data_IF_500135584124
#
_entry.id   IF_500135584124
#
_cell.length_a   1.000
_cell.length_b   1.000
_cell.length_c   1.000
_cell.angle_alpha   90.00
_cell.angle_beta   90.00
_cell.angle_gamma   90.00
#
_symmetry.space_group_name_H-M   'P 1'
#
loop_
_entity.id
_entity.type
_entity.pdbx_description
1 polymer ?
#
# COMPACT_ATOMS: atom_id res chain seq x y z
N UNK A 1 -0.50 -21.50 10.88
CA UNK A 1 0.02 -20.26 11.27
C UNK A 1 1.46 -19.87 10.32
N UNK A 2 1.93 -21.18 9.32
CA UNK A 2 2.85 -21.06 8.59
C UNK A 2 2.15 -20.06 7.08
N UNK A 3 1.00 -20.09 6.91
CA UNK A 3 0.51 -19.05 5.71
C UNK A 3 0.51 -17.48 5.79
N UNK A 4 0.67 -16.90 7.15
CA UNK A 4 0.73 -15.88 8.04
C UNK A 4 1.94 -15.10 7.45
N UNK A 5 3.13 -15.86 7.47
CA UNK A 5 4.41 -15.51 7.98
C UNK A 5 4.94 -14.88 6.46
N UNK A 6 4.62 -15.84 5.55
CA UNK A 6 4.47 -15.56 4.13
C UNK A 6 4.34 -14.31 4.07
N UNK A 7 2.99 -13.98 4.06
CA UNK A 7 2.12 -12.77 3.23
C UNK A 7 2.72 -11.43 4.13
N UNK A 8 3.29 -11.47 5.12
CA UNK A 8 3.90 -10.27 5.18
C UNK A 8 5.25 -9.86 5.75
N UNK A 9 6.48 -11.26 5.01
CA UNK A 9 7.41 -11.13 4.63
C UNK A 9 7.26 -10.55 2.66
N UNK A 10 6.23 -11.02 2.07
CA UNK A 10 6.13 -10.71 0.82
C UNK A 10 5.71 -9.02 0.56
N UNK A 11 5.25 -8.65 1.68
CA UNK A 11 4.15 -6.80 1.77
C UNK A 11 5.45 -6.21 1.98
N UNK A 12 6.59 -6.56 2.59
CA UNK A 12 8.06 -5.99 3.16
C UNK A 12 8.74 -6.10 1.97
N UNK A 13 8.82 -7.02 1.38
CA UNK A 13 9.80 -6.79 -0.34
C UNK A 13 8.89 -6.36 -0.95
N UNK A 14 8.02 -5.97 -1.22
CA UNK A 14 7.05 -5.65 -2.65
C UNK A 14 6.70 -4.67 -2.39
N UNK A 15 7.61 -3.68 -3.55
CA UNK A 15 7.51 -2.33 -3.48
C UNK A 15 6.32 -1.68 -4.62
N UNK A 16 4.92 -0.84 -3.93
CA UNK A 16 3.69 -0.86 -4.30
C UNK A 16 4.16 0.73 -5.13
N UNK A 17 5.47 1.79 -4.87
CA UNK A 17 5.76 2.91 -5.10
C UNK A 17 7.41 2.69 -5.37
N UNK A 18 7.14 2.37 -6.85
CA UNK A 18 8.78 2.21 -7.43
C UNK A 18 9.52 3.12 -7.48
N UNK A 19 9.49 4.42 -7.86
CA UNK A 19 10.22 5.64 -8.11
C UNK A 19 10.84 5.98 -6.34
N UNK A 20 9.44 5.84 -5.20
CA UNK A 20 9.96 6.05 -4.05
C UNK A 20 10.88 5.05 -2.87
N UNK A 21 10.43 3.99 -3.78
CA UNK A 21 11.02 2.11 -3.09
C UNK A 21 10.17 1.90 -1.99
N UNK A 22 8.63 2.83 -1.97
CA UNK A 22 7.77 2.31 -0.66
C UNK A 22 7.21 1.11 -0.72
N UNK A 23 7.39 -0.02 0.31
CA UNK A 23 6.62 -1.41 0.60
C UNK A 23 5.07 -1.40 0.53
N UNK A 24 4.66 -2.32 0.12
CA UNK A 24 3.37 -2.76 0.23
C UNK A 24 2.89 -2.69 1.96
N UNK A 25 3.86 -3.27 2.82
CA UNK A 25 3.86 -2.92 4.44
C UNK A 25 3.29 -1.26 4.66
N UNK A 26 3.90 -0.87 4.29
CA UNK A 26 3.99 0.17 5.04
C UNK A 26 2.23 1.43 3.86
N UNK A 27 1.81 0.89 3.09
CA UNK A 27 0.88 1.16 2.20
C UNK A 27 -0.28 0.39 3.05
N UNK A 28 -0.36 -0.70 2.84
CA UNK A 28 -1.11 -1.55 4.50
C UNK A 28 -1.40 -0.80 5.65
N UNK A 29 0.07 -0.53 6.65
CA UNK A 29 0.09 0.12 7.99
C UNK A 29 -1.11 1.76 7.34
N UNK A 30 -0.65 2.45 6.90
CA UNK A 30 -1.59 3.18 6.01
C UNK A 30 -3.06 3.26 6.56
N UNK A 31 -3.27 2.52 5.56
CA UNK A 31 -4.77 1.86 5.22
C UNK A 31 -5.47 1.58 6.61
N UNK A 32 -4.97 0.46 7.52
CA UNK A 32 -4.89 0.26 9.04
C UNK A 32 -5.44 1.32 10.03
N UNK A 33 -4.07 2.59 9.75
CA UNK A 33 -4.16 3.68 10.76
C UNK A 33 -5.23 4.69 10.08
N UNK A 34 -6.24 3.75 9.21
CA UNK A 34 -7.53 4.72 8.62
C UNK A 34 -7.02 6.10 7.49
N UNK A 35 -6.19 5.34 6.65
CA UNK A 35 -6.02 6.23 5.75
C UNK A 35 -7.15 5.48 4.45
N UNK A 36 -8.51 5.90 4.32
CA UNK A 36 -9.22 4.87 3.46
C UNK A 36 -9.32 5.59 1.51
N UNK A 37 -8.76 6.69 1.59
CA UNK A 37 -8.55 7.24 0.30
C UNK A 37 -7.23 7.37 -0.20
N UNK A 38 -7.38 7.58 -1.55
CA UNK A 38 -5.72 6.90 -2.55
C UNK A 38 -5.07 8.25 -2.14
N UNK A 39 -5.67 10.12 -1.48
CA UNK A 39 -4.45 10.96 -0.91
C UNK A 39 -4.29 10.90 0.13
N UNK A 40 -5.30 10.70 1.07
CA UNK A 40 -4.53 10.00 2.41
C UNK A 40 -3.36 8.99 2.58
N UNK A 41 -3.28 7.86 2.16
CA UNK A 41 -2.71 7.20 1.58
C UNK A 41 -1.35 7.49 1.46
N UNK A 42 -1.13 8.47 0.16
CA UNK A 42 -0.08 9.32 -0.24
C UNK A 42 0.78 10.21 0.43
N UNK A 43 -0.65 11.00 1.37
CA UNK A 43 -0.30 11.90 2.14
C UNK A 43 0.69 10.99 3.48
N UNK A 44 -0.06 9.73 3.80
CA UNK A 44 0.53 9.35 5.11
C UNK A 44 1.81 8.44 4.50
N UNK A 45 2.25 8.22 3.18
CA UNK A 45 3.81 6.98 2.70
C UNK A 45 4.34 7.87 1.89
N UNK A 46 4.23 8.71 1.86
CA UNK A 46 4.52 9.84 0.41
C UNK A 46 4.52 9.06 -0.70
N UNK A 47 3.87 7.87 -0.95
CA UNK A 47 3.98 7.68 -2.30
C UNK A 47 2.72 8.54 -2.95
N UNK A 48 3.17 8.52 -4.57
CA UNK A 48 2.55 9.33 -5.72
C UNK A 48 3.33 10.37 -5.79
N UNK A 49 4.43 11.02 -4.69
CA UNK A 49 5.46 12.12 -4.85
C UNK A 49 6.58 12.34 -5.47
N UNK A 50 7.24 10.83 -6.34
CA UNK A 50 8.05 10.85 -7.18
C UNK A 50 7.74 11.13 -8.60
N UNK A 51 9.32 11.35 -9.38
CA UNK A 51 8.98 11.60 -10.70
C UNK A 51 8.26 11.19 -11.57
N UNK A 52 7.29 9.94 -11.63
CA UNK A 52 6.40 9.28 -12.23
C UNK A 52 4.78 9.83 -11.76
N UNK A 53 4.86 10.66 -10.68
CA UNK A 53 3.68 11.84 -10.02
C UNK A 53 2.46 11.04 -9.93
N UNK A 54 2.39 9.37 -9.07
CA UNK A 54 1.35 8.55 -8.77
C UNK A 54 0.92 7.23 -9.99
N UNK A 55 1.49 7.84 -11.22
CA UNK A 55 0.79 7.17 -12.48
C UNK A 55 0.71 5.68 -12.35
N UNK A 56 2.18 5.25 -11.38
CA UNK A 56 2.30 3.68 -11.25
C UNK A 56 1.74 2.79 -10.16
N UNK A 57 1.27 3.62 -9.19
CA UNK A 57 1.22 3.49 -7.67
C UNK A 57 -0.61 3.12 -7.06
N UNK A 58 -1.06 4.39 -7.70
CA UNK A 58 -2.10 4.87 -7.65
C UNK A 58 -3.17 3.74 -7.83
N UNK A 59 -2.77 3.15 -9.01
CA UNK A 59 -4.03 1.85 -8.76
C UNK A 59 -4.15 0.99 -8.29
N UNK A 60 -2.85 0.80 -8.10
CA UNK A 60 -2.56 -0.68 -6.77
C UNK A 60 -2.72 -0.01 -5.45
N UNK A 61 -2.68 1.00 -4.82
CA UNK A 61 -2.99 1.98 -3.81
C UNK A 61 -5.03 1.75 -3.55
N UNK A 62 -5.31 2.10 -4.51
CA UNK A 62 -6.70 2.29 -4.55
C UNK A 62 -7.17 0.44 -4.48
N UNK A 63 -6.85 -0.57 -5.39
CA UNK A 63 -6.94 -1.54 -5.09
C UNK A 63 -6.43 -1.95 -3.98
N UNK A 64 -5.56 -2.04 -3.34
CA UNK A 64 -5.21 -2.52 -1.72
C UNK A 64 -6.77 -1.68 -0.59
N UNK A 65 -7.15 -0.41 -1.26
CA UNK A 65 -8.02 -0.03 0.01
C UNK A 65 -8.82 -0.50 -0.59
N UNK A 66 -9.70 -1.11 -1.91
CA UNK A 66 -10.90 -1.51 -2.23
C UNK A 66 -10.64 -3.24 -1.56
N UNK A 67 -9.50 -3.54 -1.48
CA UNK A 67 -9.23 -5.60 -0.96
C UNK A 67 -9.30 -4.94 0.76
N UNK A 68 -9.25 -4.08 1.32
CA UNK A 68 -9.33 -3.76 2.94
C UNK A 68 -10.66 -3.47 3.43
N UNK A 69 -11.71 -2.80 2.69
CA UNK A 69 -12.94 -2.34 2.90
C UNK A 69 -13.96 -3.40 2.50
N UNK A 70 -13.42 -4.56 1.98
CA UNK A 70 -13.70 -5.84 1.33
C UNK A 70 -13.50 -7.02 2.56
N UNK A 71 -12.72 -6.54 3.60
CA UNK A 71 -12.03 -7.95 4.48
C UNK A 71 -11.30 -8.67 3.85
N UNK A 72 -10.67 -8.34 3.11
CA UNK A 72 -9.62 -9.53 2.12
C UNK A 72 -8.43 -9.68 2.98
N UNK A 73 -8.06 -8.48 3.30
CA UNK A 73 -6.45 -9.30 4.39
C UNK A 73 -6.19 -8.02 5.72
N UNK A 74 -7.45 -7.38 6.59
CA UNK A 74 -7.52 -6.49 7.02
C UNK A 74 -6.47 -6.53 8.60
#
# INVERSE_FOLDING_TARGET
MEQNINSEIMDKLTKVCLCKAIPRSKIKAAIRDGAHTLKEVQKATGAGSGGCQGRRCSPKIEELIKQYKNGKWE
#
